data_IF_443627315478
#
_entry.id   IF_443627315478
#
_cell.length_a   1.000
_cell.length_b   1.000
_cell.length_c   1.000
_cell.angle_alpha   90.00
_cell.angle_beta   90.00
_cell.angle_gamma   90.00
#
_symmetry.space_group_name_H-M   'P 1'
#
loop_
_entity.id
_entity.type
_entity.pdbx_description
1 polymer ?
#
# COMPACT_ATOMS: atom_id res chain seq x y z
N UNK A 1 0.03 18.97 25.41
CA UNK A 1 -0.68 18.31 24.37
C UNK A 1 0.58 17.96 23.35
N UNK A 2 1.20 16.83 23.09
CA UNK A 2 1.52 16.79 21.95
C UNK A 2 0.76 16.98 20.46
N UNK A 3 1.77 16.76 19.62
CA UNK A 3 1.04 17.06 18.40
C UNK A 3 0.52 15.33 18.16
N UNK A 4 -1.09 15.53 17.80
CA UNK A 4 -1.26 14.45 17.54
C UNK A 4 -0.58 13.37 16.11
N UNK A 5 -0.09 12.30 16.12
CA UNK A 5 -0.13 11.56 14.98
C UNK A 5 -0.94 11.83 14.00
N UNK A 6 -0.14 11.82 12.86
CA UNK A 6 -1.09 11.85 11.75
C UNK A 6 -1.78 10.80 11.31
N UNK A 7 -2.76 11.09 10.64
CA UNK A 7 -3.92 10.21 10.48
C UNK A 7 -3.48 8.83 9.22
N UNK A 8 -2.13 9.33 8.57
CA UNK A 8 -2.15 8.15 7.67
C UNK A 8 -0.26 7.53 8.52
N UNK A 9 0.10 8.11 9.35
CA UNK A 9 0.69 7.62 10.21
C UNK A 9 0.27 6.19 11.16
N UNK A 10 -1.06 7.02 11.98
CA UNK A 10 -1.66 6.23 12.65
C UNK A 10 -2.36 4.44 11.38
N UNK A 11 -3.24 5.05 10.55
CA UNK A 11 -3.62 4.14 9.93
C UNK A 11 -2.61 2.88 9.10
N UNK A 12 -1.65 3.39 9.14
CA UNK A 12 -0.38 2.59 8.39
C UNK A 12 -0.01 1.81 10.17
N UNK A 13 0.32 2.21 11.34
CA UNK A 13 0.54 1.39 12.62
C UNK A 13 -0.39 0.61 12.62
N UNK A 14 -1.72 1.07 12.32
CA UNK A 14 -2.60 0.30 12.85
C UNK A 14 -3.53 -1.20 12.15
N UNK A 15 -2.69 -1.06 10.74
CA UNK A 15 -3.21 -1.64 9.65
C UNK A 15 -2.19 -2.81 9.14
N UNK A 16 -1.18 -2.37 9.57
CA UNK A 16 0.20 -3.14 9.20
C UNK A 16 0.18 -4.72 9.77
N UNK A 17 -0.06 -4.67 10.94
CA UNK A 17 -0.48 -6.35 11.37
C UNK A 17 -1.46 -6.77 11.00
N UNK A 18 -1.66 -6.36 10.05
CA UNK A 18 -3.22 -7.48 9.68
C UNK A 18 -2.36 -8.40 8.42
N UNK A 19 -0.90 -7.58 7.59
CA UNK A 19 -0.37 -8.50 6.86
C UNK A 19 -0.67 -8.70 5.51
N UNK A 20 -1.25 -7.55 5.07
CA UNK A 20 -1.37 -7.76 3.75
C UNK A 20 -0.71 -6.54 2.85
N UNK A 21 0.05 -6.13 3.17
CA UNK A 21 1.27 -5.51 2.74
C UNK A 21 1.34 -4.12 3.56
N UNK A 22 2.11 -2.95 3.13
CA UNK A 22 1.95 -1.54 3.38
C UNK A 22 0.73 -0.84 3.43
N UNK A 23 -0.20 -0.54 4.00
CA UNK A 23 -1.03 -0.19 3.93
C UNK A 23 -1.07 1.20 3.32
N UNK A 24 -1.55 2.02 2.65
CA UNK A 24 -1.85 3.28 1.97
C UNK A 24 -3.04 4.22 2.37
N UNK A 25 -2.87 5.26 3.28
CA UNK A 25 -4.06 6.15 3.74
C UNK A 25 -4.49 6.63 2.36
N UNK A 26 -3.84 7.30 1.53
CA UNK A 26 -4.30 7.85 0.15
C UNK A 26 -4.05 6.86 -1.38
N UNK A 27 -4.50 6.00 -1.14
CA UNK A 27 -4.01 4.67 -2.18
C UNK A 27 -4.68 5.12 -3.68
N UNK A 28 -5.41 6.23 -3.97
CA UNK A 28 -6.10 6.36 -5.35
C UNK A 28 -4.40 6.91 -6.01
N UNK A 29 -4.58 6.16 -7.04
CA UNK A 29 -3.73 6.25 -8.64
C UNK A 29 -3.79 7.79 -8.95
N UNK A 30 -2.43 8.48 -8.77
CA UNK A 30 -2.47 9.91 -9.63
C UNK A 30 -2.43 9.79 -11.10
N UNK A 31 -2.44 11.13 -11.75
CA UNK A 31 -2.27 11.31 -13.09
C UNK A 31 -0.62 12.05 -13.29
N UNK A 32 0.25 11.42 -14.35
CA UNK A 32 0.74 12.24 -14.71
C UNK A 32 0.91 12.27 -15.97
N UNK A 33 1.28 14.06 -16.48
CA UNK A 33 1.12 13.98 -17.71
C UNK A 33 2.00 13.45 -18.98
N UNK A 34 3.39 13.42 -18.31
CA UNK A 34 4.76 12.23 -19.01
C UNK A 34 4.33 11.01 -19.06
N UNK A 35 3.88 10.25 -18.24
CA UNK A 35 4.25 8.51 -17.65
C UNK A 35 2.46 7.80 -17.91
N UNK A 36 1.61 9.01 -17.95
CA UNK A 36 -0.08 8.71 -17.46
C UNK A 36 -0.03 7.83 -16.25
N UNK A 37 -1.51 7.16 -15.71
CA UNK A 37 -1.55 6.47 -14.67
C UNK A 37 -0.79 6.26 -13.46
N UNK A 38 -0.32 6.92 -12.33
CA UNK A 38 0.74 6.39 -11.21
C UNK A 38 0.02 5.36 -11.20
N UNK A 39 0.39 4.52 -11.02
CA UNK A 39 -0.89 3.21 -10.26
C UNK A 39 0.84 2.58 -10.00
N UNK A 40 0.37 2.06 -8.02
CA UNK A 40 1.78 0.99 -7.56
C UNK A 40 1.50 0.06 -8.56
N UNK A 41 2.65 -0.37 -8.88
CA UNK A 41 3.08 -1.52 -9.93
C UNK A 41 4.19 -2.47 -8.73
N UNK A 42 4.36 -3.79 -9.23
CA UNK A 42 5.13 -4.53 -8.92
C UNK A 42 6.62 -4.26 -9.79
N UNK A 43 7.71 -3.76 -9.21
CA UNK A 43 9.14 -3.32 -9.44
C UNK A 43 8.88 -1.59 -9.16
N UNK A 44 7.86 -1.08 -8.76
CA UNK A 44 8.18 0.58 -8.38
C UNK A 44 9.49 0.49 -7.57
N UNK A 45 9.85 1.40 -8.06
CA UNK A 45 10.57 2.19 -6.37
C UNK A 45 9.97 3.29 -6.23
N UNK A 46 10.39 3.89 -5.12
CA UNK A 46 9.82 4.96 -4.49
C UNK A 46 9.76 5.53 -2.88
N UNK A 47 8.68 5.80 -2.87
CA UNK A 47 9.06 6.44 -1.12
C UNK A 47 7.10 6.72 -1.00
N UNK A 48 7.06 6.31 0.61
CA UNK A 48 5.82 7.13 1.21
C UNK A 48 5.74 8.28 1.94
N UNK A 49 5.01 9.22 1.26
CA UNK A 49 5.03 10.80 1.91
C UNK A 49 3.54 10.90 1.94
N UNK A 50 3.39 11.57 3.18
CA UNK A 50 2.03 11.71 3.81
C UNK A 50 0.76 10.23 3.34
N UNK A 51 1.32 9.39 3.40
CA UNK A 51 0.57 8.09 3.42
C UNK A 51 0.10 7.80 1.79
N UNK A 52 1.04 8.25 0.69
CA UNK A 52 0.89 8.23 -0.60
C UNK A 52 2.37 7.20 -1.20
N UNK A 53 1.87 6.27 -1.68
CA UNK A 53 3.30 6.37 -2.47
C UNK A 53 3.40 7.01 -3.84
N UNK A 54 4.68 7.66 -3.60
CA UNK A 54 5.52 8.28 -4.75
C UNK A 54 6.65 7.09 -5.19
N UNK A 55 5.95 7.00 -6.28
CA UNK A 55 6.85 6.33 -7.48
C UNK A 55 7.99 7.23 -7.94
N UNK A 56 9.78 6.84 -8.02
CA UNK A 56 10.37 7.45 -8.89
C UNK A 56 10.20 6.95 -10.07
N UNK A 57 10.52 5.47 -10.30
CA UNK A 57 11.03 4.60 -11.20
C UNK A 57 10.26 3.10 -11.10
N UNK A 58 10.26 2.54 -12.52
CA UNK A 58 9.91 1.41 -12.46
C UNK A 58 10.85 0.26 -12.84
N UNK A 59 11.79 -0.56 -11.64
CA UNK A 59 12.66 -1.09 -11.99
C UNK A 59 12.45 -1.97 -12.89
N UNK A 60 11.29 -2.64 -13.12
CA UNK A 60 10.89 -4.01 -14.27
C UNK A 60 10.44 -2.94 -15.13
N UNK A 61 10.54 -1.76 -15.71
CA UNK A 61 10.50 -1.55 -17.20
C UNK A 61 11.41 -0.73 -17.17
N UNK A 62 11.88 -0.58 -19.05
CA UNK A 62 12.91 -0.31 -19.54
C UNK A 62 13.06 1.01 -19.21
N UNK A 63 14.47 1.68 -19.50
CA UNK A 63 14.76 3.02 -19.19
C UNK A 63 14.06 4.02 -20.27
N UNK A 64 13.74 3.84 -21.28
CA UNK A 64 13.01 4.21 -22.40
C UNK A 64 11.24 3.83 -22.18
N UNK A 65 10.92 3.60 -21.13
CA UNK A 65 9.90 3.58 -20.79
C UNK A 65 9.01 4.83 -20.34
N UNK A 66 8.03 5.28 -20.54
CA UNK A 66 7.44 7.08 -20.05
C UNK A 66 7.66 7.13 -18.95
N UNK A 67 7.56 5.92 -17.46
CA UNK A 67 7.48 6.15 -16.46
C UNK A 67 9.46 6.27 -15.57
N UNK A 68 9.81 5.84 -16.95
CA UNK A 68 11.31 5.56 -16.46
C UNK A 68 12.33 6.77 -17.39
N UNK A 69 11.62 7.74 -18.07
CA UNK A 69 12.46 8.74 -18.97
C UNK A 69 12.75 9.80 -17.84
N UNK A 70 14.19 9.95 -17.70
CA UNK A 70 14.53 10.60 -17.10
C UNK A 70 14.66 10.92 -15.46
N UNK A 71 14.07 9.55 -14.79
CA UNK A 71 14.17 9.72 -13.18
C UNK A 71 14.81 8.11 -13.15
N UNK A 72 15.76 7.37 -13.78
CA UNK A 72 16.38 5.94 -13.44
C UNK A 72 18.27 6.97 -13.15
N UNK A 73 18.57 6.16 -12.38
CA UNK A 73 20.34 6.64 -12.36
C UNK A 73 21.01 6.45 -14.20
N UNK A 74 21.93 6.98 -14.16
CA UNK A 74 22.88 5.82 -15.42
C UNK A 74 23.28 4.97 -15.77
N UNK A 75 23.72 4.50 -14.25
CA UNK A 75 23.99 3.04 -14.17
C UNK A 75 21.95 1.93 -14.03
N UNK A 76 21.13 2.41 -14.40
CA UNK A 76 20.08 1.64 -14.50
C UNK A 76 20.51 0.11 -14.68
N UNK A 77 20.00 -0.73 -14.32
CA UNK A 77 19.76 -2.13 -15.14
C UNK A 77 18.29 -2.45 -14.65
N UNK A 78 17.56 -3.33 -15.57
CA UNK A 78 16.36 -3.86 -15.22
C UNK A 78 16.22 -5.02 -14.65
N UNK A 79 15.44 -4.34 -13.71
CA UNK A 79 15.23 -5.80 -12.74
C UNK A 79 14.23 -6.95 -13.46
N UNK A 80 15.36 -7.94 -14.24
CA UNK A 80 14.41 -8.98 -15.21
C UNK A 80 15.40 -10.67 -14.75
N UNK A 81 15.55 -10.81 -13.42
CA UNK A 81 16.65 -12.10 -13.13
C UNK A 81 15.70 -13.25 -14.00
N UNK A 82 16.79 -14.15 -14.64
CA UNK A 82 16.40 -15.36 -15.04
C UNK A 82 15.54 -16.37 -14.08
N UNK A 83 14.90 -17.26 -15.02
CA UNK A 83 13.62 -17.86 -14.42
C UNK A 83 12.92 -17.14 -13.70
N UNK A 84 12.01 -16.23 -13.60
CA UNK A 84 11.34 -15.85 -12.80
C UNK A 84 9.76 -16.11 -12.96
N UNK A 85 9.63 -16.48 -12.13
CA UNK A 85 8.17 -17.09 -12.19
C UNK A 85 6.84 -15.84 -11.93
N UNK A 86 6.11 -15.33 -12.83
CA UNK A 86 5.24 -14.19 -12.88
C UNK A 86 4.21 -14.62 -11.68
N UNK A 87 3.75 -13.60 -11.04
CA UNK A 87 2.93 -13.96 -10.00
C UNK A 87 1.79 -13.71 -10.94
N UNK A 88 0.55 -15.16 -10.36
CA UNK A 88 -1.04 -14.65 -10.76
C UNK A 88 -1.62 -14.41 -9.51
N UNK A 89 -2.57 -12.82 -9.93
CA UNK A 89 -3.30 -12.51 -8.71
C UNK A 89 -4.40 -13.73 -8.58
N UNK A 90 -4.44 -13.35 -7.02
CA UNK A 90 -5.24 -14.70 -5.89
C UNK A 90 -6.31 -13.67 -5.01
N UNK A 91 -6.94 -13.61 -4.46
CA UNK A 91 -8.36 -13.23 -3.92
C UNK A 91 -7.54 -12.99 -2.43
N UNK A 92 -7.56 -12.14 -1.18
CA UNK A 92 -6.86 -11.91 -0.06
C UNK A 92 -8.36 -11.48 1.04
N UNK A 93 -8.57 -10.46 0.52
CA UNK A 93 -9.75 -9.97 1.94
C UNK A 93 -10.65 -10.20 1.27
N UNK A 94 -11.37 -11.02 1.41
CA UNK A 94 -12.79 -11.68 0.77
C UNK A 94 -13.82 -11.33 1.81
N UNK A 95 -13.86 -10.15 3.39
CA UNK A 95 -14.88 -9.59 3.62
C UNK A 95 -14.50 -8.56 3.89
N UNK A 96 -15.90 -7.62 3.79
CA UNK A 96 -15.80 -6.22 3.49
C UNK A 96 -15.08 -4.90 4.47
N UNK A 97 -14.48 -5.99 5.08
CA UNK A 97 -13.17 -4.71 6.10
C UNK A 97 -12.57 -5.47 6.74
N UNK A 98 -11.28 -4.54 6.57
CA UNK A 98 -10.24 -4.32 7.55
C UNK A 98 -9.94 -3.51 8.33
N UNK A 99 -9.92 -4.49 10.14
CA UNK A 99 -9.80 -3.33 11.16
C UNK A 99 -8.69 -3.50 11.81
N UNK A 100 -7.98 -3.19 12.48
CA UNK A 100 -7.06 -2.96 13.45
C UNK A 100 -7.19 -3.35 14.80
N UNK A 101 -6.64 -4.53 15.12
CA UNK A 101 -6.04 -5.29 16.13
C UNK A 101 -7.06 -5.72 17.28
N UNK A 102 -7.54 -4.01 17.86
CA UNK A 102 -7.71 -3.08 19.04
C UNK A 102 -9.33 -3.15 18.39
N UNK A 103 -10.27 -3.26 17.45
CA UNK A 103 -11.16 -2.82 16.85
C UNK A 103 -11.96 -4.29 17.30
N UNK A 104 -13.44 -4.46 18.03
CA UNK A 104 -13.91 -5.26 17.76
C UNK A 104 -15.60 -4.82 16.93
N UNK A 105 -15.88 -5.33 15.86
CA UNK A 105 -17.22 -5.23 15.71
C UNK A 105 -18.37 -5.90 16.42
N UNK A 106 -19.12 -5.52 17.32
CA UNK A 106 -20.54 -6.11 17.49
C UNK A 106 -21.32 -6.88 16.47
N UNK A 107 -21.33 -8.17 16.39
CA UNK A 107 -21.96 -9.15 15.44
C UNK A 107 -23.28 -8.78 16.81
N UNK A 108 -23.97 -8.28 16.12
CA UNK A 108 -25.48 -8.16 16.96
C UNK A 108 -26.30 -9.12 16.56
N UNK A 109 -26.59 -9.88 17.62
CA UNK A 109 -27.82 -11.03 17.78
C UNK A 109 -27.99 -11.35 16.98
N UNK A 110 -27.62 -12.24 16.22
CA UNK A 110 -28.51 -12.97 14.91
C UNK A 110 -28.64 -14.41 15.09
N UNK A 111 -29.04 -15.14 15.53
CA UNK A 111 -29.18 -16.91 15.80
C UNK A 111 -29.46 -17.37 14.47
N UNK A 112 -28.22 -17.87 14.06
CA UNK A 112 -27.23 -18.47 12.70
C UNK A 112 -25.95 -18.16 12.97
N UNK A 113 -25.35 -19.33 11.78
CA UNK A 113 -24.14 -19.63 11.70
C UNK A 113 -23.88 -18.51 10.67
N UNK A 114 -22.85 -17.38 10.62
CA UNK A 114 -22.25 -17.24 9.80
C UNK A 114 -22.96 -15.97 9.50
N UNK A 115 -23.59 -15.01 9.42
CA UNK A 115 -24.07 -13.98 8.46
C UNK A 115 -23.14 -12.51 9.23
N UNK A 116 -22.36 -11.99 8.42
CA UNK A 116 -22.02 -10.38 8.92
C UNK A 116 -22.99 -9.57 8.47
N UNK A 117 -23.09 -9.00 9.41
CA UNK A 117 -24.28 -7.50 9.55
C UNK A 117 -24.29 -7.17 8.17
N UNK A 118 -25.67 -7.08 7.87
CA UNK A 118 -25.57 -6.38 5.94
C UNK A 118 -25.51 -5.14 6.48
N UNK A 119 -25.48 -4.39 7.47
CA UNK A 119 -24.92 -3.17 7.89
C UNK A 119 -23.43 -2.57 7.51
N UNK A 120 -22.92 -3.65 6.88
CA UNK A 120 -21.70 -2.88 6.08
C UNK A 120 -21.74 -3.35 4.71
N UNK A 121 -22.60 -3.81 4.49
CA UNK A 121 -22.92 -3.82 2.83
C UNK A 121 -23.84 -3.08 1.88
N UNK A 122 -24.48 -1.91 2.79
CA UNK A 122 -25.49 -0.92 2.79
C UNK A 122 -24.71 -0.16 3.42
N UNK A 123 -23.81 0.65 2.74
CA UNK A 123 -23.79 2.14 3.49
C UNK A 123 -25.11 3.17 2.82
N UNK A 124 -25.85 3.03 2.98
CA UNK A 124 -27.17 3.96 2.86
C UNK A 124 -26.71 4.88 3.81
N UNK A 125 -27.03 6.39 3.27
CA UNK A 125 -26.85 7.49 3.73
C UNK A 125 -27.45 7.61 5.27
N UNK A 126 -27.69 6.94 6.07
CA UNK A 126 -28.84 6.78 7.25
C UNK A 126 -28.19 5.76 8.16
N UNK A 127 -27.37 4.62 7.89
CA UNK A 127 -26.90 3.31 8.81
C UNK A 127 -25.52 3.89 9.31
N UNK A 128 -25.38 4.05 10.98
CA UNK A 128 -24.88 4.52 11.79
C UNK A 128 -23.56 2.82 11.47
N UNK A 129 -21.48 3.09 11.35
CA UNK A 129 -20.88 1.80 11.73
C UNK A 129 -20.64 2.01 13.28
N UNK A 130 -21.16 1.17 14.18
CA UNK A 130 -20.68 0.76 15.41
C UNK A 130 -19.36 -0.13 15.33
N UNK A 131 -18.49 0.32 16.55
CA UNK A 131 -17.78 -0.67 16.93
C UNK A 131 -16.80 -0.46 17.90
N UNK A 132 -16.73 -1.37 18.91
CA UNK A 132 -15.72 -1.10 20.31
C UNK A 132 -14.39 -1.09 19.72
N UNK A 133 -13.58 -0.14 20.75
CA UNK A 133 -12.15 -0.26 20.56
C UNK A 133 -11.50 -0.81 21.94
N UNK A 134 -10.52 -1.21 22.18
CA UNK A 134 -9.89 -0.93 23.10
C UNK A 134 -8.80 -0.53 23.44
N UNK A 135 -8.13 0.18 22.83
CA UNK A 135 -7.72 1.73 22.47
C UNK A 135 -7.63 2.88 22.23
N UNK A 136 -7.25 3.95 22.78
CA UNK A 136 -7.39 5.47 21.79
C UNK A 136 -7.15 5.77 20.62
N UNK A 137 -6.50 4.68 20.06
CA UNK A 137 -6.09 4.15 18.35
C UNK A 137 -6.26 3.60 17.46
N UNK A 138 -6.83 3.80 16.26
CA UNK A 138 -6.73 2.69 15.60
C UNK A 138 -7.77 2.93 14.23
N UNK A 139 -7.95 2.11 13.68
CA UNK A 139 -8.29 2.62 12.16
C UNK A 139 -9.14 1.00 11.32
N UNK A 140 -9.80 1.67 10.30
CA UNK A 140 -11.12 0.42 9.43
C UNK A 140 -10.31 0.75 8.68
N UNK A 141 -10.60 -0.26 7.09
CA UNK A 141 -10.27 -0.49 5.84
C UNK A 141 -11.89 -0.86 5.33
N UNK A 142 -12.61 -0.29 4.86
CA UNK A 142 -13.65 -0.67 3.96
C UNK A 142 -13.48 -0.98 2.85
N UNK A 143 -14.29 -2.17 2.17
CA UNK A 143 -13.37 -2.91 0.49
C UNK A 143 -14.60 -3.23 -0.11
N UNK A 144 -14.75 -3.00 -1.23
CA UNK A 144 -15.57 -3.79 -2.37
C UNK A 144 -14.63 -5.51 -1.91
N UNK A 145 -15.22 -6.56 -1.60
CA UNK A 145 -14.27 -7.55 -1.55
C UNK A 145 -14.55 -8.38 -3.57
N UNK A 146 -13.77 -8.98 -3.49
CA UNK A 146 -12.24 -9.56 -3.16
C UNK A 146 -11.06 -8.45 -3.26
N UNK A 147 -10.41 -8.49 -2.10
CA UNK A 147 -9.01 -7.68 -2.72
C UNK A 147 -8.18 -8.51 -2.88
N UNK A 148 -7.27 -7.91 -4.00
CA UNK A 148 -6.44 -8.96 -4.81
C UNK A 148 -4.88 -9.10 -4.80
N UNK A 149 -4.44 -9.84 -4.32
CA UNK A 149 -2.87 -9.52 -4.08
C UNK A 149 -2.76 -10.67 -5.37
N UNK A 150 -1.18 -9.57 -5.76
CA UNK A 150 -0.27 -10.16 -6.79
C UNK A 150 1.35 -9.78 -5.97
N UNK A 151 2.13 -10.48 -6.06
CA UNK A 151 3.41 -10.71 -5.26
C UNK A 151 4.57 -11.98 -5.84
N UNK A 152 5.80 -11.47 -5.90
CA UNK A 152 7.26 -11.95 -6.17
C UNK A 152 7.14 -12.79 -5.16
N UNK A 153 7.67 -14.19 -5.75
CA UNK A 153 7.95 -15.23 -4.59
C UNK A 153 9.31 -15.44 -4.82
N UNK A 154 10.25 -14.75 -5.23
CA UNK A 154 11.53 -14.81 -5.27
C UNK A 154 12.27 -13.84 -4.79
N UNK A 155 12.14 -13.79 -3.42
CA UNK A 155 12.62 -13.41 -2.47
C UNK A 155 14.56 -12.77 -2.72
N UNK A 156 14.98 -13.80 -3.27
CA UNK A 156 16.50 -13.79 -3.17
C UNK A 156 17.05 -12.79 -4.57
N UNK A 157 16.01 -13.06 -5.71
CA UNK A 157 16.70 -12.28 -6.45
C UNK A 157 16.17 -10.44 -6.01
N UNK A 158 15.23 -10.31 -5.48
CA UNK A 158 14.72 -8.84 -5.16
C UNK A 158 15.73 -8.47 -4.04
N UNK A 159 16.38 -9.43 -3.05
CA UNK A 159 17.47 -8.62 -1.88
C UNK A 159 18.61 -8.62 -3.04
N UNK A 160 19.04 -9.34 -3.66
CA UNK A 160 20.50 -9.23 -4.64
C UNK A 160 19.97 -7.67 -5.31
N UNK A 161 19.39 -7.74 -6.02
CA UNK A 161 18.95 -6.81 -7.14
C UNK A 161 19.52 -5.13 -5.78
N UNK A 162 18.68 -5.36 -5.12
CA UNK A 162 17.92 -4.32 -3.46
C UNK A 162 19.90 -3.57 -3.65
N UNK A 163 20.23 -5.08 -3.07
CA UNK A 163 21.66 -4.32 -2.12
C UNK A 163 22.87 -4.13 -3.34
N UNK A 164 22.64 -4.33 -5.06
CA UNK A 164 23.64 -3.69 -6.18
C UNK A 164 23.14 -2.96 -6.01
N UNK A 165 22.11 -1.92 -6.03
CA UNK A 165 20.82 -0.77 -6.80
C UNK A 165 20.81 0.12 -6.19
N UNK A 166 20.33 -0.13 -4.81
CA UNK A 166 19.91 1.16 -3.69
C UNK A 166 20.64 1.93 -3.54
N UNK A 167 21.85 2.24 -3.24
CA UNK A 167 23.11 3.21 -3.23
C UNK A 167 22.52 4.14 -4.47
N UNK A 168 22.90 3.51 -5.52
CA UNK A 168 22.74 4.49 -6.59
C UNK A 168 21.05 5.08 -7.27
N UNK A 169 20.05 4.50 -6.70
CA UNK A 169 19.29 4.90 -6.71
C UNK A 169 18.89 6.23 -5.81
N UNK A 170 19.37 5.87 -4.30
CA UNK A 170 19.48 7.69 -3.56
C UNK A 170 20.32 8.31 -4.10
N UNK A 171 21.62 8.07 -4.16
CA UNK A 171 22.73 8.82 -5.25
C UNK A 171 21.86 9.88 -6.00
N UNK A 172 21.29 9.16 -7.04
CA UNK A 172 20.37 9.93 -8.28
C UNK A 172 18.95 10.38 -7.67
N UNK A 173 18.29 10.22 -6.84
CA UNK A 173 17.13 10.67 -6.08
C UNK A 173 17.76 11.90 -5.35
N UNK A 174 18.80 12.11 -4.78
CA UNK A 174 19.18 13.33 -4.08
C UNK A 174 20.12 14.02 -4.97
N UNK A 175 20.95 13.77 -6.03
CA UNK A 175 21.77 14.60 -6.61
C UNK A 175 21.67 14.77 -7.78
N UNK A 176 20.79 14.23 -8.49
CA UNK A 176 20.14 14.40 -9.91
C UNK A 176 18.82 15.53 -10.15
N UNK A 177 17.37 14.75 -8.94
CA UNK A 177 16.24 14.57 -8.74
C UNK A 177 16.28 15.93 -7.65
N UNK A 178 17.01 16.31 -6.87
CA UNK A 178 17.07 17.21 -5.80
C UNK A 178 16.18 16.74 -4.55
N UNK A 179 15.56 15.03 -4.48
CA UNK A 179 15.01 14.80 -3.65
C UNK A 179 15.89 14.68 -2.19
N UNK A 180 14.71 15.21 -1.20
CA UNK A 180 15.10 14.95 0.15
C UNK A 180 15.20 13.48 1.05
N UNK A 181 14.96 12.40 0.30
CA UNK A 181 14.64 11.23 0.84
C UNK A 181 15.34 10.42 1.23
N UNK A 182 15.56 9.97 2.63
CA UNK A 182 16.64 9.37 3.22
C UNK A 182 16.67 7.62 2.61
N UNK A 183 17.89 6.99 2.29
CA UNK A 183 18.12 5.66 2.13
C UNK A 183 17.26 4.88 2.36
N UNK A 184 17.01 4.68 4.06
CA UNK A 184 15.84 3.82 4.41
C UNK A 184 14.64 4.21 4.01
N UNK A 185 13.87 5.08 3.61
CA UNK A 185 12.78 5.27 3.29
C UNK A 185 12.39 5.05 1.94
N UNK A 186 13.75 4.43 0.91
CA UNK A 186 13.28 4.10 -0.58
C UNK A 186 12.91 2.64 -0.55
N UNK A 187 11.62 2.55 -1.00
CA UNK A 187 10.94 0.65 -0.92
C UNK A 187 11.20 0.53 -2.45
N UNK A 188 11.43 -0.92 -2.24
CA UNK A 188 10.77 -1.97 -3.87
C UNK A 188 9.72 -2.61 -3.95
N UNK A 189 8.95 -2.39 -4.91
CA UNK A 189 7.09 -2.94 -4.48
C UNK A 189 7.68 -4.46 -4.81
N UNK A 190 7.46 -5.25 -4.12
CA UNK A 190 7.88 -6.95 -4.55
C UNK A 190 6.38 -7.32 -4.85
N UNK A 191 5.41 -6.80 -4.62
CA UNK A 191 3.86 -6.75 -4.47
C UNK A 191 2.61 -6.12 -3.93
N UNK A 192 1.66 -6.06 -4.36
CA UNK A 192 0.52 -5.41 -4.14
C UNK A 192 -0.83 -6.12 -3.76
N UNK A 193 -1.63 -5.58 -2.82
CA UNK A 193 -3.06 -6.03 -2.55
C UNK A 193 -3.72 -4.73 -3.23
N UNK A 194 -4.50 -5.04 -4.21
CA UNK A 194 -5.72 -3.69 -4.75
C UNK A 194 -7.15 -4.26 -4.55
N UNK A 195 -7.89 -2.88 -4.25
CA UNK A 195 -9.31 -3.36 -4.32
C UNK A 195 -9.57 -1.97 -5.29
N UNK A 196 -10.71 -1.62 -5.75
CA UNK A 196 -11.47 -1.15 -6.91
C UNK A 196 -12.52 0.05 -5.81
N UNK A 197 -13.22 -0.55 -4.95
CA UNK A 197 -13.75 0.06 -3.89
C UNK A 197 -13.09 0.39 -2.38
N UNK A 198 -13.32 1.40 -1.84
CA UNK A 198 -12.73 1.32 -0.56
C UNK A 198 -12.76 2.93 0.20
N UNK A 199 -13.27 2.67 1.44
CA UNK A 199 -13.01 4.04 2.71
C UNK A 199 -12.36 3.43 3.60
N UNK A 200 -11.12 4.64 4.24
CA UNK A 200 -10.49 4.66 5.14
C UNK A 200 -11.33 5.46 6.25
N UNK A 201 -10.98 4.56 7.18
CA UNK A 201 -11.27 5.82 8.45
C UNK A 201 -10.20 5.40 9.36
N UNK A 202 -9.57 6.39 10.42
CA UNK A 202 -9.13 6.89 11.71
C UNK A 202 -9.53 7.10 12.87
N UNK A 203 -9.55 7.00 13.81
CA UNK A 203 -9.57 7.58 15.25
C UNK A 203 -8.69 7.66 16.03
N UNK A 204 -8.54 8.70 17.17
CA UNK A 204 -7.61 9.00 18.20
C UNK A 204 -8.35 9.63 19.32
N UNK A 205 -8.90 8.72 20.53
CA UNK A 205 -9.10 9.15 21.43
C UNK A 205 -8.39 10.33 21.92
N UNK A 206 -8.85 11.38 23.07
CA UNK A 206 -8.23 12.06 23.92
C UNK A 206 -7.21 11.52 24.91
#
# INVERSE_FOLDING_TARGET
MGPSEPPWQVYAKALFPQGYGYPLWHPQPTYDSSSGLCEVEIGSVGWIDEGRFRRLFNARKARDDPINVGRVPESFERFSPPNMIEPNPAPVIVKPFVASRSIRIPSDDVEGPSTIPSTLMSVSAEESLSFECSTDTGALLLLGPPAMKCALSQRRHIMNYLREHVDAWHTHAAENLGLGVRLEELMFVSGTTKTDKWACAVFSGP
#
